data_IF_654222725325
#
_entry.id   IF_654222725325
#
_cell.length_a   1.000
_cell.length_b   1.000
_cell.length_c   1.000
_cell.angle_alpha   90.00
_cell.angle_beta   90.00
_cell.angle_gamma   90.00
#
_symmetry.space_group_name_H-M   'P 1'
#
loop_
_entity.id
_entity.type
_entity.pdbx_description
1 polymer ?
#
# COMPACT_ATOMS: atom_id res chain seq x y z
N UNK A 1 2.66 -20.07 -7.58
CA UNK A 1 1.77 -18.89 -7.07
C UNK A 1 0.76 -19.12 -6.65
N UNK A 2 0.18 -19.13 -5.20
CA UNK A 2 -1.05 -19.58 -4.50
C UNK A 2 -2.05 -18.20 -4.30
N UNK A 3 -2.59 -17.79 -4.97
CA UNK A 3 -3.85 -17.04 -4.82
C UNK A 3 -5.21 -17.58 -3.71
N UNK A 4 -5.03 -16.41 -2.73
CA UNK A 4 -5.73 -16.96 -1.68
C UNK A 4 -6.98 -15.97 -1.82
N UNK A 5 -8.61 -16.46 -2.03
CA UNK A 5 -9.22 -15.63 -1.81
C UNK A 5 -10.19 -15.61 -0.67
N UNK A 6 -10.23 -14.63 -0.26
CA UNK A 6 -10.80 -14.18 1.59
C UNK A 6 -12.76 -14.38 1.00
N UNK A 7 -13.09 -15.64 1.18
CA UNK A 7 -14.53 -15.76 1.11
C UNK A 7 -15.10 -15.72 2.55
N UNK A 8 -14.66 -14.68 3.40
CA UNK A 8 -15.31 -13.91 4.77
C UNK A 8 -15.56 -15.41 5.88
N UNK A 9 -14.82 -16.55 5.56
CA UNK A 9 -15.07 -17.96 6.29
C UNK A 9 -13.46 -17.86 6.54
N UNK A 10 -12.96 -17.99 8.31
CA UNK A 10 -11.58 -18.33 8.49
C UNK A 10 -11.20 -19.60 8.26
N UNK A 11 -10.14 -19.28 7.47
CA UNK A 11 -8.66 -20.27 7.32
C UNK A 11 -7.78 -19.98 8.53
N UNK A 12 -7.75 -21.11 9.49
CA UNK A 12 -6.52 -21.49 10.69
C UNK A 12 -5.34 -21.80 9.88
N UNK A 13 -4.65 -20.93 9.52
CA UNK A 13 -2.94 -21.39 9.27
C UNK A 13 -2.36 -21.02 10.34
N UNK A 14 -2.36 -22.09 11.27
CA UNK A 14 -1.08 -22.13 12.32
C UNK A 14 -0.16 -22.18 11.82
N UNK A 15 1.28 -21.18 11.73
CA UNK A 15 2.61 -21.00 12.09
C UNK A 15 3.02 -20.18 12.99
N UNK A 16 3.89 -20.65 13.84
CA UNK A 16 4.66 -19.69 14.51
C UNK A 16 5.70 -19.29 13.68
N UNK A 17 6.02 -17.57 14.10
CA UNK A 17 7.02 -17.07 13.10
C UNK A 17 8.27 -17.19 12.84
N UNK A 18 8.87 -17.83 12.04
CA UNK A 18 10.24 -17.47 11.67
C UNK A 18 10.81 -15.92 11.68
N UNK A 19 12.19 -15.40 12.07
CA UNK A 19 12.34 -14.31 11.89
C UNK A 19 12.62 -13.65 10.26
N UNK A 20 11.31 -13.83 9.42
CA UNK A 20 11.28 -13.72 8.65
C UNK A 20 11.08 -12.27 7.87
N UNK A 21 11.70 -11.52 7.21
CA UNK A 21 11.73 -10.07 6.33
C UNK A 21 10.18 -10.24 5.79
N UNK A 22 9.40 -9.56 6.06
CA UNK A 22 8.40 -9.93 5.03
C UNK A 22 7.82 -8.47 4.60
N UNK A 23 7.53 -8.67 3.43
CA UNK A 23 7.09 -7.73 2.62
C UNK A 23 5.47 -7.22 2.29
N UNK A 24 5.10 -6.11 2.46
CA UNK A 24 3.92 -6.24 1.92
C UNK A 24 3.45 -5.21 0.65
N UNK A 25 2.71 -5.77 -0.16
CA UNK A 25 2.51 -4.53 -1.41
C UNK A 25 1.01 -4.94 -1.13
N UNK A 26 0.60 -2.98 -1.40
CA UNK A 26 -0.82 -2.78 -1.11
C UNK A 26 -1.29 -1.67 -2.12
N UNK A 27 -2.63 -1.34 -2.88
CA UNK A 27 -3.26 -0.36 -2.90
C UNK A 27 -3.30 0.68 -1.95
N UNK A 28 -3.17 1.89 -2.60
CA UNK A 28 -3.20 3.07 -1.41
C UNK A 28 -4.69 3.15 -1.17
N UNK A 29 -5.61 2.61 -1.56
CA UNK A 29 -7.21 2.49 -1.75
C UNK A 29 -7.53 2.73 0.69
N UNK A 30 -7.67 3.96 0.97
CA UNK A 30 -8.07 3.40 2.62
C UNK A 30 -9.35 2.40 2.37
N UNK A 31 -10.26 2.16 1.75
CA UNK A 31 -11.39 1.62 1.64
C UNK A 31 -11.26 -0.09 1.95
N UNK A 32 -9.91 -0.54 2.00
CA UNK A 32 -8.64 -1.77 2.39
C UNK A 32 -8.04 -1.74 3.41
N UNK A 33 -7.85 -1.02 4.02
CA UNK A 33 -7.42 -0.70 5.11
C UNK A 33 -7.85 -1.71 6.64
N UNK A 34 -8.99 -1.94 6.71
CA UNK A 34 -9.81 -2.47 8.42
C UNK A 34 -9.92 -4.04 7.78
N UNK A 35 -9.83 -4.53 6.11
CA UNK A 35 -9.69 -5.51 5.47
C UNK A 35 -8.07 -6.05 5.57
N UNK A 36 -7.55 -5.04 5.38
CA UNK A 36 -5.65 -5.56 4.98
C UNK A 36 -4.86 -5.85 6.94
N UNK A 37 -5.65 -4.87 7.70
CA UNK A 37 -5.40 -4.68 8.96
C UNK A 37 -5.77 -6.15 9.65
N UNK A 38 -7.09 -6.45 9.72
CA UNK A 38 -7.76 -8.01 9.84
C UNK A 38 -6.72 -9.12 9.09
N UNK A 39 -6.49 -8.56 8.30
CA UNK A 39 -6.10 -10.09 7.52
C UNK A 39 -4.05 -10.29 7.92
N UNK A 40 -3.62 -8.78 8.40
CA UNK A 40 -2.44 -8.98 8.60
C UNK A 40 -2.20 -9.67 9.95
N UNK A 41 -2.92 -9.10 10.82
CA UNK A 41 -2.81 -9.63 12.05
C UNK A 41 -3.30 -10.84 12.62
N UNK A 42 -4.35 -11.75 11.61
CA UNK A 42 -4.34 -13.00 11.67
C UNK A 42 -3.13 -13.71 11.17
N UNK A 43 -1.87 -13.13 10.84
CA UNK A 43 -0.49 -13.76 10.32
C UNK A 43 0.92 -13.41 10.98
N UNK A 44 0.04 -12.72 12.26
CA UNK A 44 0.90 -12.31 13.36
C UNK A 44 1.54 -10.87 12.71
N UNK A 45 1.21 -9.73 12.23
CA UNK A 45 1.95 -8.61 12.15
C UNK A 45 0.80 -7.58 12.57
N UNK A 46 0.11 -7.93 13.32
CA UNK A 46 -1.08 -6.94 13.70
C UNK A 46 -0.30 -5.53 14.42
N UNK A 47 0.97 -5.46 14.41
CA UNK A 47 2.04 -4.39 14.86
C UNK A 47 2.13 -3.70 13.47
N UNK A 48 2.56 -3.88 13.12
CA UNK A 48 3.42 -3.40 11.64
C UNK A 48 4.32 -3.79 11.58
N UNK A 49 5.21 -5.00 11.78
CA UNK A 49 6.33 -5.11 11.99
C UNK A 49 6.76 -5.92 10.49
N UNK A 50 6.53 -5.32 9.26
CA UNK A 50 6.70 -5.48 7.76
C UNK A 50 6.99 -4.10 6.94
N UNK A 51 8.11 -4.90 5.81
CA UNK A 51 8.69 -3.50 4.85
C UNK A 51 7.43 -3.48 4.52
N UNK A 52 6.65 -2.25 3.99
CA UNK A 52 5.08 -1.64 3.12
C UNK A 52 5.81 -0.81 2.08
N UNK A 53 4.95 -1.90 0.90
CA UNK A 53 5.34 -0.97 -0.30
C UNK A 53 3.87 -0.51 -0.80
N UNK A 54 2.79 0.69 -0.54
CA UNK A 54 2.00 0.97 -1.22
C UNK A 54 2.00 1.84 -2.35
N UNK A 55 1.26 1.53 -3.16
CA UNK A 55 1.12 2.91 -4.58
C UNK A 55 -0.15 2.37 -5.04
N UNK A 56 -0.67 3.16 -5.84
CA UNK A 56 -1.89 3.05 -6.77
C UNK A 56 -1.93 1.60 -7.58
N UNK A 57 -2.98 0.72 -7.44
CA UNK A 57 -3.99 -0.33 -8.02
C UNK A 57 -2.79 -1.46 -7.74
N UNK A 58 -1.92 -1.45 -6.62
CA UNK A 58 -0.86 -2.40 -6.05
C UNK A 58 0.20 -2.76 -7.18
N UNK A 59 -0.15 -2.31 -8.27
CA UNK A 59 0.99 -2.63 -9.49
C UNK A 59 1.63 -1.22 -9.98
N UNK A 60 0.77 -0.06 -10.08
CA UNK A 60 0.84 1.06 -10.50
C UNK A 60 2.72 0.99 -10.65
N UNK A 61 3.42 0.84 -9.56
CA UNK A 61 4.88 0.79 -9.94
C UNK A 61 5.72 -0.34 -9.64
N UNK A 62 5.08 -1.22 -10.65
CA UNK A 62 5.99 -2.76 -10.74
C UNK A 62 7.30 -2.32 -10.59
N UNK A 63 7.97 -1.76 -11.31
CA UNK A 63 9.81 -1.30 -10.91
C UNK A 63 10.24 -1.12 -9.41
N UNK A 64 9.76 0.26 -9.02
CA UNK A 64 9.71 0.25 -7.30
C UNK A 64 10.01 -1.45 -6.45
N UNK A 65 8.51 -1.68 -7.19
CA UNK A 65 8.25 -3.04 -6.41
C UNK A 65 9.55 -4.47 -6.70
N UNK A 66 9.94 -4.54 -7.61
CA UNK A 66 11.10 -4.97 -8.19
C UNK A 66 12.19 -4.73 -7.17
N UNK A 67 12.59 -3.92 -7.26
CA UNK A 67 13.44 -2.60 -6.66
C UNK A 67 13.36 -3.20 -5.17
N UNK A 68 12.49 -2.95 -4.44
CA UNK A 68 12.54 -3.43 -2.85
C UNK A 68 12.45 -4.98 -2.91
N UNK A 69 11.93 -5.60 -3.48
CA UNK A 69 11.98 -6.95 -3.24
C UNK A 69 13.76 -7.45 -3.13
N UNK A 70 14.10 -6.86 -4.57
CA UNK A 70 15.51 -7.07 -5.07
C UNK A 70 16.63 -6.27 -3.47
N UNK A 71 16.38 -5.70 -3.19
CA UNK A 71 17.21 -4.79 -2.12
C UNK A 71 17.11 -5.40 -0.51
N UNK A 72 16.01 -5.72 -0.30
CA UNK A 72 15.22 -6.41 1.17
C UNK A 72 15.37 -8.05 0.97
N UNK A 73 15.05 -8.71 -0.16
CA UNK A 73 15.62 -9.98 -0.41
C UNK A 73 14.55 -10.82 0.75
N UNK A 74 13.01 -10.28 0.82
CA UNK A 74 11.89 -10.97 1.70
C UNK A 74 11.85 -12.18 1.43
N UNK A 75 11.89 -13.23 2.59
CA UNK A 75 11.23 -14.68 2.64
C UNK A 75 10.21 -14.67 2.04
N UNK A 76 9.07 -13.76 2.17
CA UNK A 76 7.53 -13.93 2.04
C UNK A 76 7.45 -12.44 0.80
N UNK A 77 6.59 -12.38 0.15
CA UNK A 77 5.73 -11.29 -0.33
C UNK A 77 4.48 -11.74 -0.54
N UNK A 78 3.58 -10.58 0.34
CA UNK A 78 2.48 -10.51 0.38
C UNK A 78 1.86 -9.19 -0.95
N UNK A 79 0.76 -9.95 -1.57
CA UNK A 79 0.04 -8.64 -2.45
C UNK A 79 -1.16 -8.58 -2.16
N UNK A 80 -1.35 -7.48 -1.69
CA UNK A 80 -2.96 -7.47 -0.92
C UNK A 80 -3.63 -6.20 -2.26
N UNK A 81 -4.82 -6.62 -2.70
CA UNK A 81 -5.47 -5.85 -3.81
C UNK A 81 -6.97 -5.68 -3.24
N UNK A 82 -7.89 -5.40 -4.00
CA UNK A 82 -9.07 -4.85 -4.08
C UNK A 82 -10.07 -4.69 -5.09
N UNK A 83 -11.00 -5.18 -4.91
CA UNK A 83 -12.24 -5.24 -6.23
C UNK A 83 -12.39 -3.54 -6.28
N UNK A 84 -13.18 -2.80 -7.70
CA UNK A 84 -13.47 -1.82 -7.81
C UNK A 84 -12.37 -0.60 -7.54
N UNK A 85 -10.88 -0.71 -7.96
CA UNK A 85 -9.96 -0.23 -7.98
C UNK A 85 -9.94 0.88 -8.87
N UNK A 86 -10.34 1.92 -8.27
CA UNK A 86 -9.98 3.45 -9.30
C UNK A 86 -8.47 3.82 -10.34
N UNK A 87 -7.45 3.05 -9.92
CA UNK A 87 -6.69 3.37 -10.76
C UNK A 87 -6.96 2.37 -12.00
N UNK A 88 -7.02 1.91 -12.41
CA UNK A 88 -7.43 0.95 -13.74
C UNK A 88 -8.09 1.55 -14.14
N UNK A 89 -9.66 2.51 -13.59
CA UNK A 89 -10.74 2.82 -14.02
C UNK A 89 -10.14 4.14 -15.11
N UNK A 90 -9.09 4.78 -14.14
CA UNK A 90 -9.03 6.27 -14.80
C UNK A 90 -8.07 6.12 -15.53
N UNK A 91 -7.00 5.07 -16.13
CA UNK A 91 -5.97 4.92 -16.80
C UNK A 91 -6.09 4.46 -18.06
N UNK A 92 -7.59 4.31 -18.56
CA UNK A 92 -7.88 4.15 -19.99
C UNK A 92 -7.58 2.32 -20.22
N UNK A 93 -7.20 1.66 -19.35
CA UNK A 93 -7.50 0.41 -19.50
C UNK A 93 -8.66 0.02 -19.03
N UNK A 94 -9.83 0.67 -18.59
CA UNK A 94 -11.05 0.18 -18.57
C UNK A 94 -11.63 0.53 -20.30
N UNK A 95 -11.49 1.44 -20.87
CA UNK A 95 -12.03 1.41 -21.84
C UNK A 95 -11.58 0.39 -22.78
N UNK A 96 -10.38 0.16 -22.88
CA UNK A 96 -9.67 -1.47 -23.58
C UNK A 96 -10.17 -2.51 -23.75
N UNK A 97 -10.25 -2.67 -22.01
CA UNK A 97 -11.04 -4.31 -22.15
C UNK A 97 -12.50 -4.13 -21.70
N UNK A 98 -13.40 -2.78 -21.91
CA UNK A 98 -14.92 -3.41 -21.82
C UNK A 98 -14.98 -3.28 -23.06
N UNK A 99 -14.35 -3.19 -23.88
CA UNK A 99 -14.36 -2.67 -25.24
C UNK A 99 -14.62 -4.58 -26.01
N UNK A 100 -13.72 -5.18 -25.16
CA UNK A 100 -13.55 -6.50 -25.44
C UNK A 100 -14.59 -7.21 -24.37
N UNK A 101 -15.45 -7.00 -23.65
CA UNK A 101 -15.92 -7.87 -22.74
C UNK A 101 -15.39 -8.30 -21.31
N UNK A 102 -14.19 -8.10 -20.76
CA UNK A 102 -13.43 -8.14 -20.15
C UNK A 102 -13.94 -7.07 -19.07
N UNK A 103 -14.50 -8.18 -17.93
CA UNK A 103 -14.52 -7.19 -16.50
C UNK A 103 -13.65 -6.90 -15.79
N UNK A 104 -13.61 -5.78 -15.33
CA UNK A 104 -12.21 -4.76 -14.44
C UNK A 104 -11.25 -5.74 -13.89
N UNK A 105 -11.62 -6.57 -13.05
CA UNK A 105 -11.16 -7.58 -12.14
C UNK A 105 -10.17 -8.65 -13.35
N UNK A 106 -10.24 -8.45 -14.35
CA UNK A 106 -9.28 -9.55 -15.40
C UNK A 106 -7.90 -8.76 -15.33
N UNK A 107 -7.96 -7.34 -15.98
CA UNK A 107 -6.93 -6.62 -15.96
C UNK A 107 -5.64 -6.31 -14.90
N UNK A 108 -6.34 -6.23 -13.41
CA UNK A 108 -5.77 -6.33 -12.28
C UNK A 108 -5.09 -7.24 -11.87
N UNK A 109 -5.99 -8.73 -12.26
CA UNK A 109 -5.30 -9.80 -11.82
C UNK A 109 -4.28 -10.00 -13.36
N UNK A 110 -3.88 -9.72 -14.23
CA UNK A 110 -3.18 -9.85 -15.37
C UNK A 110 -1.85 -9.41 -14.78
N UNK A 111 -1.95 -7.78 -14.58
CA UNK A 111 -0.99 -7.49 -13.83
C UNK A 111 -0.13 -7.53 -12.59
N UNK A 112 -0.95 -8.31 -11.92
CA UNK A 112 -0.65 -8.60 -10.42
C UNK A 112 0.31 -10.51 -10.61
N UNK A 113 -0.11 -10.85 -11.56
CA UNK A 113 0.34 -11.88 -12.22
C UNK A 113 1.79 -12.06 -12.60
N UNK A 114 1.64 -10.74 -13.34
CA UNK A 114 2.79 -10.34 -14.25
C UNK A 114 3.96 -9.90 -13.25
N UNK A 115 3.84 -9.17 -11.91
CA UNK A 115 4.30 -8.58 -11.01
C UNK A 115 4.57 -9.80 -10.37
N UNK A 116 3.90 -10.53 -9.59
CA UNK A 116 4.25 -11.95 -8.88
C UNK A 116 5.53 -12.96 -9.84
N UNK A 117 5.36 -12.96 -11.42
CA UNK A 117 6.23 -13.94 -12.09
C UNK A 117 7.48 -13.17 -11.97
N UNK A 118 7.46 -11.90 -12.27
CA UNK A 118 8.70 -10.95 -12.46
C UNK A 118 9.88 -11.21 -11.29
N UNK A 119 8.96 -10.94 -9.87
CA UNK A 119 9.48 -11.24 -8.30
C UNK A 119 9.80 -12.60 -7.98
N UNK A 120 9.09 -13.50 -8.66
CA UNK A 120 9.86 -14.56 -8.62
C UNK A 120 10.80 -15.28 -9.29
N UNK A 121 11.25 -14.78 -9.97
CA UNK A 121 12.67 -14.60 -10.79
C UNK A 121 13.90 -13.84 -9.91
N UNK A 122 13.59 -12.81 -9.85
CA UNK A 122 14.20 -11.74 -8.79
C UNK A 122 14.46 -12.96 -7.99
N UNK A 123 13.75 -13.04 -7.09
CA UNK A 123 14.23 -14.45 -6.06
C UNK A 123 13.35 -15.96 -5.53
N UNK A 124 13.82 -16.79 -6.26
CA UNK A 124 13.23 -18.52 -6.35
C UNK A 124 13.07 -18.70 -4.83
N UNK A 125 13.92 -18.02 -3.98
CA UNK A 125 13.40 -18.62 -2.43
C UNK A 125 12.41 -17.87 -2.06
N UNK A 126 11.62 -17.27 -2.27
CA UNK A 126 10.86 -15.98 -1.95
C UNK A 126 9.10 -16.87 -2.10
N UNK A 127 8.39 -16.95 -0.93
CA UNK A 127 6.67 -17.13 -1.06
C UNK A 127 6.22 -15.70 -1.51
N UNK A 128 5.20 -15.94 -2.42
CA UNK A 128 4.26 -15.31 -3.22
C UNK A 128 3.02 -15.35 -2.87
N UNK A 129 2.39 -14.70 -1.52
CA UNK A 129 0.74 -14.78 -1.49
C UNK A 129 0.11 -13.51 -2.16
N UNK A 130 -0.82 -13.72 -3.20
CA UNK A 130 -1.78 -12.83 -3.40
C UNK A 130 -3.27 -13.40 -2.81
N UNK A 131 -3.66 -11.95 -2.34
CA UNK A 131 -5.13 -11.38 -1.98
C UNK A 131 -6.05 -10.70 -2.64
N UNK A 132 -6.98 -10.89 -3.25
CA UNK A 132 -7.77 -10.07 -3.55
C UNK A 132 -8.60 -9.76 -2.28
N UNK A 133 -9.35 -8.27 -1.83
CA UNK A 133 -9.70 -8.40 -0.67
C UNK A 133 -11.27 -7.74 -1.43
N UNK A 134 -12.57 -8.17 -1.10
CA UNK A 134 -13.51 -7.76 -1.28
C UNK A 134 -14.29 -6.55 -0.95
N UNK A 135 -14.78 -5.94 -1.23
CA UNK A 135 -15.03 -4.93 -0.32
C UNK A 135 -16.69 -4.70 -1.00
N UNK A 136 -17.16 -4.58 0.50
CA UNK A 136 -19.11 -4.38 0.62
C UNK A 136 -19.28 -3.27 -0.01
N UNK A 137 -20.81 -3.03 0.03
CA UNK A 137 -21.54 -1.88 -0.48
C UNK A 137 -21.24 -0.94 0.03
N UNK A 138 -21.23 -0.76 1.24
CA UNK A 138 -20.78 0.56 1.78
C UNK A 138 -19.52 1.10 1.86
N UNK A 139 -18.60 0.64 1.04
CA UNK A 139 -16.99 1.06 1.09
C UNK A 139 -17.47 1.23 -0.22
N UNK A 140 -17.71 0.12 -1.14
CA UNK A 140 -17.77 1.09 -2.72
C UNK A 140 -18.59 2.29 -2.75
N UNK A 141 -19.04 2.92 -1.93
CA UNK A 141 -19.67 4.27 -1.94
C UNK A 141 -19.02 5.05 -1.15
N UNK A 142 -17.88 4.76 -0.47
CA UNK A 142 -16.90 5.95 -0.06
C UNK A 142 -16.02 6.22 -1.26
N UNK A 143 -15.96 7.42 -1.43
CA UNK A 143 -14.83 8.24 -2.28
C UNK A 143 -14.13 9.42 -1.72
N UNK A 144 -14.16 9.86 -0.42
CA UNK A 144 -13.42 10.53 0.33
C UNK A 144 -12.90 10.02 1.59
N UNK A 145 -11.49 10.23 1.69
CA UNK A 145 -10.73 9.74 3.01
C UNK A 145 -10.18 11.17 4.06
N UNK A 146 -10.11 10.53 5.22
CA UNK A 146 -9.89 12.27 6.02
C UNK A 146 -8.75 12.43 5.98
N UNK A 147 -7.22 11.44 5.35
CA UNK A 147 -5.91 12.02 4.91
C UNK A 147 -5.45 11.28 3.89
N UNK A 148 -4.41 11.30 3.59
CA UNK A 148 -3.29 10.38 2.81
C UNK A 148 -2.20 10.21 3.59
N UNK A 149 -1.69 9.19 3.98
CA UNK A 149 -0.46 9.12 4.71
C UNK A 149 0.80 8.76 3.87
N UNK A 150 1.93 9.34 4.11
CA UNK A 150 3.03 8.74 2.91
C UNK A 150 3.89 8.50 4.35
N UNK A 151 4.39 7.51 4.42
CA UNK A 151 5.19 6.77 5.48
C UNK A 151 6.36 5.85 4.46
N UNK A 152 7.94 6.39 4.76
CA UNK A 152 9.18 6.42 4.50
C UNK A 152 9.88 4.77 5.16
N UNK A 153 10.17 4.35 4.97
CA UNK A 153 11.42 3.25 5.19
C UNK A 153 10.88 2.04 6.23
N UNK A 154 12.04 1.54 7.11
CA UNK A 154 11.62 0.48 7.60
C UNK A 154 10.68 0.15 8.32
N UNK A 155 10.39 -1.42 8.98
CA UNK A 155 9.40 -1.62 9.46
C UNK A 155 8.65 -0.84 10.82
N UNK A 156 9.84 -0.46 11.50
CA UNK A 156 9.84 0.05 13.03
C UNK A 156 8.87 1.54 12.71
N UNK A 157 9.21 2.57 11.54
CA UNK A 157 8.39 3.45 11.09
C UNK A 157 7.22 3.02 10.36
N UNK A 158 6.47 1.74 10.23
CA UNK A 158 5.51 1.50 10.02
C UNK A 158 4.50 1.21 11.14
N UNK A 159 5.09 0.55 11.55
CA UNK A 159 4.96 0.54 13.36
C UNK A 159 4.24 1.47 13.89
N UNK A 160 5.30 2.20 13.87
CA UNK A 160 4.91 3.85 14.63
C UNK A 160 4.05 4.79 14.03
N UNK A 161 3.88 4.76 12.52
CA UNK A 161 3.19 5.50 11.77
C UNK A 161 1.41 5.00 12.01
N UNK A 162 1.51 3.69 11.99
CA UNK A 162 0.21 2.77 12.29
C UNK A 162 -0.39 3.32 13.51
N UNK A 163 0.41 3.06 14.48
CA UNK A 163 0.11 4.12 16.40
C UNK A 163 -0.81 5.04 15.74
N UNK A 164 0.35 5.93 15.31
CA UNK A 164 0.21 7.53 15.57
C UNK A 164 -1.56 7.76 14.76
N UNK A 165 -1.64 6.85 13.82
CA UNK A 165 -2.65 6.93 12.50
C UNK A 165 -4.09 6.56 13.66
N UNK A 166 -3.67 5.16 14.57
CA UNK A 166 -4.84 4.84 15.51
C UNK A 166 -4.85 6.13 16.55
N UNK A 167 -4.32 6.77 17.23
CA UNK A 167 -4.21 8.03 18.19
C UNK A 167 -5.22 8.83 17.55
N UNK A 168 -5.04 9.31 16.03
CA UNK A 168 -5.36 10.37 15.20
C UNK A 168 -6.87 10.06 15.10
N UNK A 169 -7.17 8.64 15.17
CA UNK A 169 -8.95 8.12 14.97
C UNK A 169 -8.92 7.82 13.78
N UNK A 170 -7.57 7.75 12.64
CA UNK A 170 -7.70 7.61 11.13
C UNK A 170 -7.26 6.05 10.28
N UNK A 171 -7.27 5.25 11.68
CA UNK A 171 -6.70 3.91 11.43
C UNK A 171 -7.81 3.32 10.05
N UNK A 172 -8.68 3.48 9.45
CA UNK A 172 -9.14 2.84 8.73
C UNK A 172 -10.26 3.69 7.45
N UNK A 173 -9.22 5.25 7.99
CA UNK A 173 -10.39 6.09 6.91
C UNK A 173 -8.94 7.06 6.29
N UNK A 174 -8.03 6.33 5.78
CA UNK A 174 -6.46 7.33 5.37
C UNK A 174 -5.81 6.48 4.05
N UNK A 175 -5.72 7.42 3.04
CA UNK A 175 -5.21 6.48 2.07
C UNK A 175 -3.76 6.34 2.81
N UNK A 176 -2.82 4.95 2.02
CA UNK A 176 -1.50 5.05 2.56
C UNK A 176 -0.73 4.94 1.15
N UNK A 177 0.29 5.74 1.27
CA UNK A 177 1.80 5.84 -0.25
C UNK A 177 2.66 5.74 1.06
N UNK A 178 3.54 4.30 0.56
CA UNK A 178 4.05 3.62 1.25
C UNK A 178 5.57 3.00 0.45
N UNK A 179 6.61 3.32 0.77
CA UNK A 179 7.89 2.94 0.36
C UNK A 179 8.95 2.25 1.32
N UNK A 180 9.47 1.03 1.36
CA UNK A 180 9.96 0.13 2.20
C UNK A 180 11.62 1.09 2.65
N UNK A 181 12.48 1.96 1.59
CA UNK A 181 14.01 2.22 1.77
C UNK A 181 13.52 3.44 1.67
N UNK A 182 14.43 4.56 1.98
CA UNK A 182 14.91 6.12 1.96
C UNK A 182 14.46 6.04 1.14
N UNK A 183 13.32 6.64 0.25
CA UNK A 183 13.76 7.52 -1.02
C UNK A 183 13.91 8.83 -1.01
N UNK A 184 14.86 9.40 -2.06
CA UNK A 184 15.21 10.68 -2.37
C UNK A 184 13.74 11.53 -2.49
N UNK A 185 13.96 12.69 -1.63
CA UNK A 185 12.51 13.00 -1.85
C UNK A 185 12.35 13.83 -3.24
N UNK A 186 12.95 13.63 -4.23
CA UNK A 186 12.96 13.86 -5.51
C UNK A 186 12.21 12.37 -6.27
N UNK A 187 11.79 11.66 -5.93
CA UNK A 187 11.55 10.50 -6.52
C UNK A 187 9.90 10.73 -6.64
N UNK A 188 9.61 10.60 -8.35
CA UNK A 188 8.40 11.14 -8.38
C UNK A 188 7.63 10.23 -8.53
N UNK A 189 7.58 8.98 -8.12
CA UNK A 189 6.70 8.00 -8.36
C UNK A 189 5.68 8.12 -6.82
N UNK A 190 6.11 8.64 -5.30
CA UNK A 190 5.42 9.55 -4.69
C UNK A 190 4.29 10.16 -5.39
N UNK A 191 5.04 11.29 -5.62
CA UNK A 191 4.39 12.08 -6.48
C UNK A 191 2.69 11.61 -7.17
N UNK A 192 2.81 10.66 -8.07
CA UNK A 192 2.17 9.69 -8.84
C UNK A 192 1.20 8.97 -8.25
N UNK A 193 1.17 8.51 -7.07
CA UNK A 193 0.29 8.19 -6.18
C UNK A 193 -0.90 9.42 -5.20
N UNK A 194 0.50 10.10 -5.19
CA UNK A 194 -0.47 11.59 -3.96
C UNK A 194 -1.20 11.67 -5.61
N UNK A 195 -1.26 12.19 -6.10
CA UNK A 195 -2.19 12.83 -7.72
C UNK A 195 -3.51 11.72 -7.75
N UNK A 196 -2.99 10.68 -7.31
CA UNK A 196 -4.25 9.68 -8.16
C UNK A 196 -4.83 10.04 -6.85
N UNK A 197 -4.81 9.89 -5.65
CA UNK A 197 -5.32 9.83 -4.07
C UNK A 197 -6.14 11.31 -3.99
N UNK A 198 -5.81 12.42 -4.66
CA UNK A 198 -5.72 13.83 -4.43
C UNK A 198 -7.19 13.71 -5.68
N UNK A 199 -7.09 12.92 -6.39
CA UNK A 199 -7.88 13.08 -7.73
C UNK A 199 -9.15 12.26 -7.17
N UNK A 200 -8.57 10.87 -7.19
CA UNK A 200 -9.83 10.01 -6.54
C UNK A 200 -10.76 9.77 -4.64
N UNK A 201 -9.76 10.36 -3.86
CA UNK A 201 -10.16 10.13 -2.55
C UNK A 201 -10.22 11.43 -1.59
N UNK A 202 -9.71 12.85 -2.64
CA UNK A 202 -10.09 14.07 -2.01
C UNK A 202 -9.40 14.10 -0.38
N UNK A 203 -8.24 13.35 -0.09
CA UNK A 203 -8.17 13.19 1.19
C UNK A 203 -8.22 15.22 1.46
N UNK A 204 -8.45 15.36 3.41
CA UNK A 204 -8.71 16.81 4.13
C UNK A 204 -6.98 17.33 4.18
N UNK A 205 -6.28 15.85 4.46
CA UNK A 205 -4.86 16.35 5.42
C UNK A 205 -3.68 15.44 5.08
N UNK A 206 -2.56 15.90 4.88
CA UNK A 206 -1.41 14.80 4.48
C UNK A 206 -0.63 14.73 5.69
N UNK A 207 -0.11 13.76 6.14
CA UNK A 207 0.97 13.20 6.90
C UNK A 207 2.18 12.36 5.97
N UNK A 208 2.90 13.02 6.62
CA UNK A 208 4.24 12.68 6.68
C UNK A 208 5.23 11.90 7.51
N UNK A 209 5.52 10.58 7.42
CA UNK A 209 5.90 9.92 8.37
C UNK A 209 7.19 9.48 8.14
N UNK A 210 8.68 10.00 8.85
CA UNK A 210 10.02 9.58 8.31
C UNK A 210 10.68 9.85 10.05
N UNK A 211 11.79 8.74 9.92
CA UNK A 211 12.64 8.88 11.05
C UNK A 211 13.08 10.24 11.16
N UNK A 212 14.37 10.80 10.24
CA UNK A 212 14.53 11.77 9.39
C UNK A 212 13.90 13.04 9.45
N UNK A 213 14.02 14.32 10.63
CA UNK A 213 13.33 15.36 10.29
C UNK A 213 13.47 16.24 9.27
N UNK A 214 14.71 15.74 8.01
CA UNK A 214 14.86 16.74 7.51
C UNK A 214 14.87 16.86 6.27
N UNK A 215 14.35 14.58 6.40
CA UNK A 215 13.56 14.14 4.72
C UNK A 215 11.77 14.24 5.03
N UNK A 216 11.96 14.48 6.03
CA UNK A 216 10.14 15.00 6.33
C UNK A 216 9.79 16.55 6.49
N UNK A 217 10.80 17.13 6.24
CA UNK A 217 10.46 18.41 5.88
C UNK A 217 10.69 18.59 4.68
N UNK A 218 11.39 18.48 4.04
CA UNK A 218 11.59 17.51 2.39
C UNK A 218 10.50 17.49 1.63
N UNK A 219 10.44 16.43 2.11
CA UNK A 219 8.99 15.56 1.34
C UNK A 219 7.53 16.49 1.54
N UNK A 220 7.60 17.36 2.69
CA UNK A 220 6.47 18.22 2.98
C UNK A 220 6.68 19.37 2.10
N UNK A 221 8.10 19.76 1.82
CA UNK A 221 7.83 20.54 0.75
C UNK A 221 7.43 20.52 -0.76
N UNK A 222 7.79 19.11 -1.14
CA UNK A 222 7.28 18.70 -2.31
C UNK A 222 5.73 18.32 -2.02
N UNK A 223 5.42 17.85 -1.37
CA UNK A 223 4.22 17.29 -0.83
C UNK A 223 2.80 18.72 -0.84
N UNK A 224 3.34 19.87 -0.55
CA UNK A 224 2.49 20.73 -0.52
C UNK A 224 2.63 21.70 -2.22
N UNK A 225 3.18 21.46 -3.01
CA UNK A 225 3.79 21.85 -4.56
C UNK A 225 2.11 21.10 -5.14
N UNK A 226 2.23 19.69 -4.66
CA UNK A 226 1.33 19.40 -5.23
C UNK A 226 0.00 18.98 -4.90
N UNK A 227 -0.32 19.05 -3.13
CA UNK A 227 -1.62 19.00 -2.55
C UNK A 227 -1.72 20.26 -2.46
N UNK A 228 -1.41 21.56 -3.18
CA UNK A 228 -2.02 22.81 -3.25
C UNK A 228 -2.65 24.00 -1.69
N UNK A 229 -3.77 23.45 -1.39
CA UNK A 229 -4.21 24.09 -0.43
C UNK A 229 -4.62 22.75 0.80
N UNK A 230 -4.18 21.84 0.50
CA UNK A 230 -4.42 20.11 1.71
C UNK A 230 -3.65 20.79 2.57
N UNK A 231 -3.61 20.97 3.69
CA UNK A 231 -3.10 20.78 4.98
C UNK A 231 -1.51 19.57 4.74
N UNK A 232 -0.20 19.89 4.90
CA UNK A 232 0.83 18.62 5.20
C UNK A 232 1.50 18.94 6.36
N UNK A 233 1.23 17.89 7.13
CA UNK A 233 1.66 18.16 8.35
C UNK A 233 2.92 16.60 8.37
N UNK A 234 4.14 17.14 9.14
CA UNK A 234 5.54 16.50 8.74
C UNK A 234 5.33 15.51 10.54
N UNK A 235 5.47 14.30 10.22
CA UNK A 235 5.55 13.57 11.94
C UNK A 235 6.87 13.06 12.12
N UNK A 236 7.78 13.44 12.88
CA UNK A 236 9.26 12.35 13.00
C UNK A 236 8.77 11.05 13.83
N UNK A 237 9.24 10.47 13.87
CA UNK A 237 8.84 9.08 14.41
C UNK A 237 10.58 9.28 15.53
N UNK A 238 10.35 8.95 16.58
CA UNK A 238 11.39 8.86 17.54
C UNK A 238 11.23 7.28 17.79
N UNK A 239 12.44 6.59 17.90
CA UNK A 239 12.26 5.28 18.10
C UNK A 239 12.63 4.94 19.59
N UNK A 240 12.23 4.12 20.36
CA UNK A 240 12.86 4.37 21.35
C UNK A 240 13.90 3.49 21.25
N UNK A 241 15.45 4.31 22.01
CA UNK A 241 16.70 3.40 21.84
C UNK A 241 16.89 1.76 22.78
#
# INVERSE_FOLDING_TARGET
MVIEYETGRGIDIGETPKTTSHLVLRCIDFRTNAATARWLARRGHADGSYHLFASAGASGNSSGFLEAASQHKPDLIKVIDHEDCGFYKTNGFYELFEADGHAPHVVHHHNLETLGSELHKLNTGTEYRYNLLPLNKKERKRHTCAATTIILGEPEIVKAASEAMRDLGLANNHDVIARPYLLSPRDESIWNDLEISLKLHKPKKIYIFDRNEANALALADSARQVAGHIPVEPKVIQLAA
#
